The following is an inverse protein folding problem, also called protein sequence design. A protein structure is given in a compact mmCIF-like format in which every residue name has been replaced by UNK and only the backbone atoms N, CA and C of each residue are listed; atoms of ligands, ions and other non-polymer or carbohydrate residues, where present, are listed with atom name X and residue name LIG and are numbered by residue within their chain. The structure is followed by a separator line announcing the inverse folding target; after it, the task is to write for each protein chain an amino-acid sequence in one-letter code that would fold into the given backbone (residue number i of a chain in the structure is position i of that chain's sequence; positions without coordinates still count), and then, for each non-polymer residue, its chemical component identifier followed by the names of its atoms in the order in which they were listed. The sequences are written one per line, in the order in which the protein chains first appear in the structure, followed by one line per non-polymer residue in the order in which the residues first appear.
data_IF_249968523620
#
_entry.id   IF_249968523620
#
_cell.length_a   1.000
_cell.length_b   1.000
_cell.length_c   1.000
_cell.angle_alpha   90.00
_cell.angle_beta   90.00
_cell.angle_gamma   90.00
#
_symmetry.space_group_name_H-M   'P 1'
#
loop_
_entity.id
_entity.type
_entity.pdbx_description
1 polymer ?
#
# COMPACT_ATOMS: atom_id res chain seq x y z
N UNK A 1 -16.84 10.42 3.24
CA UNK A 1 -16.78 9.39 1.96
C UNK A 1 -15.65 10.00 1.92
N UNK A 2 -14.81 8.57 0.93
CA UNK A 2 -13.71 9.00 0.83
C UNK A 2 -13.46 9.10 -0.56
N UNK A 3 -12.54 10.11 -1.34
CA UNK A 3 -12.59 11.18 -2.49
C UNK A 3 -11.21 10.64 -3.29
N UNK A 4 -10.71 9.78 -2.44
CA UNK A 4 -9.19 9.76 -3.24
C UNK A 4 -8.86 8.39 -3.01
N UNK A 5 -8.49 7.76 -4.02
CA UNK A 5 -7.71 6.53 -4.25
C UNK A 5 -5.98 6.81 -4.95
N UNK A 6 -5.40 6.46 -3.93
CA UNK A 6 -3.60 6.62 -4.08
C UNK A 6 -2.54 5.41 -4.32
N UNK A 7 -3.83 4.44 -4.88
CA UNK A 7 -2.88 2.94 -4.75
C UNK A 7 -3.37 2.01 -5.93
N UNK A 8 -3.25 2.33 -6.87
CA UNK A 8 -3.92 1.25 -7.92
C UNK A 8 -2.85 0.80 -9.03
N UNK A 9 -2.60 -0.08 -9.76
CA UNK A 9 -1.83 -0.44 -10.63
C UNK A 9 -2.20 -0.66 -12.22
N UNK A 10 -1.35 -0.53 -13.37
CA UNK A 10 -1.90 -0.62 -14.63
C UNK A 10 -1.13 -1.48 -15.47
N UNK A 11 -1.36 -1.49 -16.75
CA UNK A 11 -0.83 -2.56 -17.96
C UNK A 11 0.87 -1.69 -18.05
N UNK A 12 1.01 -0.75 -17.05
CA UNK A 12 2.64 -0.35 -17.04
C UNK A 12 3.19 -0.89 -15.75
N UNK A 13 2.44 -1.94 -15.39
CA UNK A 13 2.85 -3.35 -14.70
C UNK A 13 2.27 -4.04 -14.22
N UNK A 14 1.80 -4.58 -13.21
CA UNK A 14 0.85 -6.06 -13.32
C UNK A 14 -0.67 -5.84 -13.49
N UNK A 15 -1.25 -4.37 -13.70
CA UNK A 15 -2.88 -4.41 -13.80
C UNK A 15 -3.44 -4.74 -15.07
N UNK A 16 -4.55 -4.65 -15.06
CA UNK A 16 -5.07 -5.42 -15.91
C UNK A 16 -5.68 -4.51 -16.66
N UNK A 17 -5.92 -3.28 -16.76
CA UNK A 17 -6.41 -1.74 -17.31
C UNK A 17 -5.45 -0.47 -17.75
N UNK A 18 -5.68 0.06 -18.51
CA UNK A 18 -4.84 1.00 -18.90
C UNK A 18 -5.16 2.25 -17.80
N UNK A 19 -4.20 2.58 -17.53
CA UNK A 19 -4.02 4.46 -17.14
C UNK A 19 -5.50 5.00 -17.07
N UNK A 20 -5.54 5.26 -18.14
CA UNK A 20 -6.61 6.10 -18.39
C UNK A 20 -8.06 5.67 -18.21
N UNK A 21 -8.38 3.96 -18.74
CA UNK A 21 -9.51 3.06 -17.72
C UNK A 21 -9.56 3.23 -16.51
N UNK A 22 -8.58 3.37 -15.70
CA UNK A 22 -8.39 3.15 -13.99
C UNK A 22 -8.95 5.08 -13.75
N UNK A 23 -8.54 5.89 -14.38
CA UNK A 23 -9.08 7.25 -13.97
C UNK A 23 -10.29 7.12 -14.80
N UNK A 24 -11.10 6.94 -15.41
CA UNK A 24 -12.39 6.96 -15.87
C UNK A 24 -13.14 6.20 -15.33
N UNK A 25 -12.60 5.13 -14.53
CA UNK A 25 -13.59 4.11 -13.42
C UNK A 25 -13.60 5.11 -12.08
N UNK A 26 -12.65 5.89 -11.40
CA UNK A 26 -12.56 6.13 -10.79
C UNK A 26 -13.58 7.88 -10.77
N UNK A 27 -13.14 8.22 -11.81
CA UNK A 27 -14.51 9.68 -12.21
C UNK A 27 -16.10 8.91 -12.05
N UNK A 28 -16.10 7.98 -12.80
CA UNK A 28 -17.44 7.33 -12.37
C UNK A 28 -17.86 6.91 -11.02
N UNK A 29 -16.85 6.56 -10.49
CA UNK A 29 -16.81 6.36 -8.85
C UNK A 29 -17.46 7.18 -7.44
N UNK A 30 -17.03 8.52 -8.49
CA UNK A 30 -17.36 9.86 -7.81
C UNK A 30 -15.62 10.53 -6.98
N UNK A 31 -14.82 9.50 -7.07
CA UNK A 31 -13.78 9.93 -6.41
C UNK A 31 -13.14 11.51 -7.64
N UNK A 32 -12.64 12.34 -6.30
CA UNK A 32 -11.94 14.13 -6.88
C UNK A 32 -10.30 13.76 -7.04
N UNK A 33 -9.64 12.62 -6.65
CA UNK A 33 -8.48 12.38 -6.64
C UNK A 33 -8.36 10.81 -7.17
N UNK A 34 -7.26 10.53 -8.04
CA UNK A 34 -6.79 9.24 -8.65
C UNK A 34 -5.42 9.15 -8.43
N UNK A 35 -4.71 8.72 -7.70
CA UNK A 35 -3.10 8.53 -8.22
C UNK A 35 -3.14 6.53 -8.36
N UNK A 36 -1.86 6.88 -9.48
CA UNK A 36 -1.54 5.72 -9.94
C UNK A 36 -0.06 5.40 -9.06
N UNK A 37 0.56 4.14 -8.24
CA UNK A 37 1.27 3.76 -7.84
C UNK A 37 1.91 2.86 -8.80
N UNK A 38 3.03 2.68 -9.55
CA UNK A 38 3.58 2.15 -10.92
C UNK A 38 4.43 1.43 -9.78
N UNK A 39 4.56 0.03 -10.01
CA UNK A 39 5.71 -0.49 -9.06
C UNK A 39 7.19 -0.26 -9.78
N UNK A 40 8.13 -0.08 -8.70
CA UNK A 40 9.15 0.29 -9.13
C UNK A 40 9.80 -0.79 -9.63
N UNK A 41 10.83 -0.51 -10.56
CA UNK A 41 11.68 -1.23 -11.54
C UNK A 41 12.20 -2.60 -10.35
N UNK A 42 12.34 -3.46 -10.30
CA UNK A 42 13.00 -4.70 -9.56
C UNK A 42 14.02 -5.80 -10.66
N UNK A 43 15.24 -5.43 -10.50
CA UNK A 43 15.87 -6.72 -11.42
C UNK A 43 15.43 -8.11 -11.61
N UNK A 44 15.29 -8.74 -12.54
CA UNK A 44 14.85 -10.07 -13.04
C UNK A 44 13.19 -10.05 -12.26
N UNK A 45 12.31 -9.52 -12.10
CA UNK A 45 11.05 -9.56 -11.67
C UNK A 45 10.25 -9.43 -13.05
N UNK A 46 9.18 -9.29 -13.25
CA UNK A 46 8.35 -9.05 -14.74
C UNK A 46 6.86 -8.87 -14.24
N UNK A 47 6.32 -8.53 -13.01
CA UNK A 47 5.68 -7.92 -12.58
C UNK A 47 5.41 -6.70 -12.67
N UNK A 48 6.64 -5.74 -12.02
CA UNK A 48 6.55 -4.12 -11.76
C UNK A 48 7.64 -3.89 -13.34
N UNK A 49 7.67 -2.40 -13.19
CA UNK A 49 8.20 -1.62 -14.83
C UNK A 49 9.39 -2.07 -14.75
N UNK A 50 9.51 -1.99 -15.90
CA UNK A 50 10.85 -2.07 -16.57
C UNK A 50 11.38 -0.81 -16.63
N UNK A 51 12.86 -0.18 -16.33
CA UNK A 51 13.48 0.68 -16.63
C UNK A 51 13.02 1.46 -18.02
N UNK A 52 12.67 0.68 -19.60
CA UNK A 52 12.41 1.21 -20.32
C UNK A 52 10.48 2.13 -20.19
N UNK A 53 9.63 1.01 -19.46
CA UNK A 53 8.14 1.49 -19.51
C UNK A 53 7.95 2.46 -18.38
N UNK A 54 8.99 2.78 -17.26
CA UNK A 54 8.83 4.09 -16.36
C UNK A 54 8.78 5.18 -17.18
N UNK A 55 9.57 5.31 -17.86
CA UNK A 55 9.41 7.28 -18.54
C UNK A 55 7.92 6.96 -19.23
N UNK A 56 7.45 6.51 -20.00
CA UNK A 56 6.68 6.16 -20.73
C UNK A 56 5.26 6.10 -19.69
N UNK A 57 5.48 5.14 -18.55
CA UNK A 57 4.45 5.82 -17.79
C UNK A 57 4.31 7.06 -17.01
N UNK A 58 5.37 7.77 -16.71
CA UNK A 58 4.96 9.56 -16.50
C UNK A 58 4.76 9.94 -17.25
N UNK A 59 5.13 10.06 -18.78
CA UNK A 59 4.56 10.83 -19.54
C UNK A 59 3.36 10.48 -19.86
N UNK A 60 2.44 9.44 -19.72
CA UNK A 60 1.11 8.63 -19.52
C UNK A 60 0.04 9.31 -18.69
N UNK A 61 0.78 9.64 -17.23
CA UNK A 61 0.50 10.52 -16.12
C UNK A 61 0.56 11.81 -16.35
N UNK A 62 1.00 12.55 -16.94
CA UNK A 62 1.50 13.42 -17.25
C UNK A 62 -0.46 14.36 -18.60
N UNK A 63 0.24 13.14 -19.34
CA UNK A 63 -1.21 13.89 -20.17
C UNK A 63 -2.25 13.48 -19.77
N UNK A 64 -3.06 12.13 -19.05
CA UNK A 64 -4.01 12.01 -18.66
C UNK A 64 -4.22 13.35 -17.48
N UNK A 65 -3.48 13.88 -16.63
CA UNK A 65 -3.79 15.23 -15.51
C UNK A 65 -3.91 16.13 -16.29
N UNK A 66 -3.79 16.44 -17.61
CA UNK A 66 -3.92 17.89 -18.50
C UNK A 66 -5.21 17.08 -18.97
N UNK A 67 -5.58 15.97 -19.68
CA UNK A 67 -7.01 15.74 -20.30
C UNK A 67 -7.47 15.67 -19.60
N UNK A 68 -7.85 15.29 -18.31
CA UNK A 68 -9.35 15.33 -17.07
C UNK A 68 -9.34 16.41 -16.16
N UNK A 69 -8.30 17.26 -16.35
CA UNK A 69 -7.97 18.59 -15.62
C UNK A 69 -9.72 19.48 -15.19
N UNK A 70 -9.77 19.92 -14.34
CA UNK A 70 -11.38 20.18 -13.90
C UNK A 70 -12.95 18.80 -14.06
N UNK A 71 -11.96 17.54 -14.30
CA UNK A 71 -13.05 16.45 -13.85
C UNK A 71 -12.49 15.98 -13.01
N UNK A 72 -11.32 15.12 -13.05
CA UNK A 72 -10.69 14.37 -11.99
C UNK A 72 -9.15 14.63 -11.42
N UNK A 73 -8.55 14.86 -10.24
CA UNK A 73 -7.28 15.04 -10.26
C UNK A 73 -6.40 13.88 -10.32
N UNK A 74 -5.50 13.66 -11.42
CA UNK A 74 -4.90 12.46 -11.77
C UNK A 74 -3.06 12.92 -11.48
N UNK A 75 -2.68 11.77 -10.28
CA UNK A 75 -1.41 11.54 -9.41
C UNK A 75 -0.37 10.56 -10.17
N UNK A 76 0.56 10.65 -10.50
CA UNK A 76 1.87 10.10 -10.84
C UNK A 76 2.40 9.07 -9.22
N UNK A 77 2.06 8.65 -9.04
CA UNK A 77 2.51 7.01 -7.67
C UNK A 77 3.79 6.69 -8.05
N UNK A 78 4.57 6.47 -7.12
CA UNK A 78 5.60 5.25 -7.05
C UNK A 78 4.63 3.86 -6.05
N UNK A 79 5.01 3.07 -6.45
CA UNK A 79 4.65 1.92 -5.01
C UNK A 79 6.65 1.49 -5.07
N UNK A 80 7.30 1.92 -4.16
CA UNK A 80 8.33 1.53 -3.99
C UNK A 80 8.98 0.09 -3.02
N UNK A 81 9.79 -0.94 -3.49
CA UNK A 81 9.68 -2.36 -2.85
C UNK A 81 11.37 -1.60 -2.48
N UNK A 82 11.54 -2.15 -1.34
CA UNK A 82 12.53 -2.27 -0.50
C UNK A 82 13.84 -3.32 -1.03
N UNK A 83 13.20 -3.97 -1.85
CA UNK A 83 14.06 -5.21 -2.51
C UNK A 83 15.14 -4.08 -4.09
N UNK A 84 14.15 -3.22 -4.66
CA UNK A 84 14.60 -2.46 -5.16
C UNK A 84 16.02 -1.83 -5.12
N UNK A 85 16.90 -2.18 -6.05
CA UNK A 85 18.35 -1.50 -6.03
C UNK A 85 18.48 0.20 -5.62
N UNK A 86 16.91 1.14 -6.41
CA UNK A 86 17.49 1.86 -7.02
C UNK A 86 17.70 2.99 -5.04
N UNK A 87 18.27 3.89 -5.62
CA UNK A 87 18.90 4.82 -4.44
C UNK A 87 18.13 6.07 -4.99
N UNK A 88 17.63 6.34 -5.71
CA UNK A 88 17.28 7.72 -6.17
C UNK A 88 15.82 7.48 -6.71
N UNK A 89 14.64 8.52 -6.04
CA UNK A 89 13.49 8.25 -6.83
C UNK A 89 12.97 9.41 -8.00
N UNK A 90 12.74 9.11 -9.13
CA UNK A 90 12.23 10.17 -10.24
C UNK A 90 11.02 10.89 -10.04
N UNK A 91 10.70 12.54 -9.73
CA UNK A 91 9.81 13.50 -10.28
C UNK A 91 8.60 12.55 -9.83
N UNK A 92 8.28 11.90 -8.47
CA UNK A 92 6.98 11.12 -8.42
C UNK A 92 5.63 12.21 -7.80
N UNK A 93 4.58 12.40 -7.81
CA UNK A 93 3.52 13.37 -7.08
C UNK A 93 4.01 12.75 -5.23
N UNK A 94 4.05 11.31 -4.88
CA UNK A 94 4.09 10.72 -3.88
C UNK A 94 4.73 9.25 -3.99
N UNK A 95 5.36 8.38 -3.24
CA UNK A 95 6.04 7.38 -3.04
C UNK A 95 5.01 6.52 -2.21
N UNK A 96 4.52 5.59 -2.38
CA UNK A 96 3.67 4.16 -1.18
C UNK A 96 5.15 3.94 -0.99
N UNK A 97 6.46 3.07 0.49
CA UNK A 97 6.71 1.87 0.77
C UNK A 97 6.51 1.09 1.02
N UNK A 98 6.71 -0.08 0.21
CA UNK A 98 6.46 -1.62 0.57
C UNK A 98 7.70 -2.91 0.47
N UNK A 99 7.36 -3.71 0.80
CA UNK A 99 7.88 -4.80 1.55
C UNK A 99 7.27 -5.93 1.19
N UNK A 100 7.74 -6.46 -0.22
CA UNK A 100 6.78 -7.61 -0.74
C UNK A 100 8.16 -9.02 -1.14
N UNK A 101 9.09 -8.99 -0.58
CA UNK A 101 10.22 -10.03 -0.43
C UNK A 101 10.30 -10.01 1.08
N UNK A 102 11.19 -10.60 1.57
CA UNK A 102 11.98 -11.30 2.94
C UNK A 102 12.82 -12.28 2.78
N UNK A 103 14.14 -12.23 3.32
CA UNK A 103 14.62 -13.10 2.83
C UNK A 103 14.87 -13.83 1.33
N UNK A 104 14.55 -13.47 0.53
CA UNK A 104 14.23 -14.06 -1.02
C UNK A 104 13.40 -14.68 -1.23
N UNK A 105 11.97 -15.04 -0.70
CA UNK A 105 10.61 -15.36 -0.69
C UNK A 105 9.73 -13.92 -1.10
N UNK A 106 9.35 -14.17 -1.77
CA UNK A 106 7.86 -13.25 -2.09
C UNK A 106 7.38 -13.28 -1.06
N UNK A 107 6.26 -12.49 -0.12
CA UNK A 107 5.85 -12.24 1.39
C UNK A 107 4.34 -13.04 0.87
N UNK A 108 3.83 -12.55 -0.60
CA UNK A 108 2.66 -12.76 -0.88
C UNK A 108 1.78 -13.78 -1.94
N UNK A 109 2.82 -13.94 -2.60
CA UNK A 109 2.76 -14.92 -3.92
C UNK A 109 2.00 -15.64 -3.67
N UNK A 110 2.32 -16.82 -2.88
CA UNK A 110 0.99 -17.82 -2.77
C UNK A 110 1.41 -18.48 -1.06
N UNK A 111 0.54 -19.28 -1.01
CA UNK A 111 0.29 -19.62 0.88
C UNK A 111 1.82 -20.62 0.75
N UNK A 112 2.29 -21.31 0.02
CA UNK A 112 3.22 -22.01 0.23
C UNK A 112 4.54 -21.82 0.18
N UNK A 113 4.30 -20.76 -0.62
CA UNK A 113 5.52 -19.89 -0.35
C UNK A 113 5.83 -18.93 1.19
N UNK A 114 4.76 -18.64 1.24
CA UNK A 114 4.46 -18.23 2.98
C UNK A 114 4.63 -18.91 3.64
N UNK A 115 4.36 -20.48 3.51
CA UNK A 115 4.61 -21.49 4.69
C UNK A 115 6.18 -21.79 4.31
N UNK A 116 7.23 -21.66 3.45
CA UNK A 116 8.65 -21.78 3.18
C UNK A 116 9.59 -20.57 3.76
N UNK A 117 8.76 -19.73 3.56
CA UNK A 117 9.16 -18.27 4.17
C UNK A 117 9.60 -18.66 5.95
N UNK A 118 8.29 -18.75 6.25
CA UNK A 118 8.15 -19.02 8.18
C UNK A 118 9.32 -19.94 8.51
N UNK A 119 9.69 -21.28 7.52
CA UNK A 119 10.30 -22.25 7.90
C UNK A 119 11.52 -21.75 7.71
N UNK A 120 11.73 -20.95 6.72
CA UNK A 120 13.05 -20.32 6.52
C UNK A 120 13.78 -19.25 7.74
N UNK A 121 13.09 -19.00 8.29
CA UNK A 121 13.48 -17.97 9.32
C UNK A 121 13.17 -18.90 11.02
N UNK A 122 13.12 -20.35 10.60
CA UNK A 122 12.85 -20.78 11.80
C UNK A 122 11.49 -20.96 13.04
N UNK A 123 10.63 -20.16 12.00
CA UNK A 123 9.14 -20.19 12.62
C UNK A 123 8.52 -18.97 12.39
N UNK A 124 6.81 -18.58 12.66
CA UNK A 124 6.27 -17.61 12.38
C UNK A 124 6.99 -16.43 13.51
N UNK A 125 6.98 -16.23 14.51
CA UNK A 125 7.51 -15.22 15.25
C UNK A 125 8.89 -14.77 14.76
N UNK A 126 10.11 -15.50 14.32
CA UNK A 126 10.84 -15.06 13.90
C UNK A 126 11.04 -14.37 12.35
N UNK A 127 9.91 -14.99 11.60
CA UNK A 127 9.51 -14.67 10.43
C UNK A 127 8.75 -13.03 10.59
N UNK A 128 8.25 -12.49 11.75
CA UNK A 128 7.50 -11.60 11.65
C UNK A 128 8.26 -10.49 12.08
N UNK A 129 9.36 -10.94 13.28
CA UNK A 129 10.17 -10.17 13.35
C UNK A 129 11.60 -9.21 12.72
N UNK A 130 11.79 -10.61 11.55
CA UNK A 130 12.58 -10.35 10.18
C UNK A 130 11.67 -9.24 9.52
N UNK A 131 10.42 -9.12 9.19
CA UNK A 131 9.29 -8.57 8.51
C UNK A 131 9.26 -7.04 8.79
N UNK A 132 8.95 -6.89 9.96
CA UNK A 132 8.70 -6.00 10.64
C UNK A 132 10.53 -5.23 11.03
N UNK A 133 11.54 -5.53 11.21
CA UNK A 133 12.38 -4.69 10.79
C UNK A 133 12.80 -4.26 9.96
N UNK A 134 12.54 -5.18 8.88
CA UNK A 134 12.83 -4.94 7.01
C UNK A 134 11.67 -3.85 7.23
N UNK A 135 10.62 -3.46 7.34
CA UNK A 135 9.30 -2.64 7.08
C UNK A 135 9.82 -1.09 7.49
N UNK A 136 10.61 -1.61 8.72
CA UNK A 136 10.99 -0.05 9.73
C UNK A 136 12.00 0.22 8.99
N UNK A 137 12.64 -0.28 8.24
CA UNK A 137 13.86 0.93 7.36
C UNK A 137 13.47 1.62 6.57
N UNK A 138 11.87 1.83 6.07
CA UNK A 138 10.97 2.60 5.07
C UNK A 138 11.43 3.79 5.80
N UNK A 139 11.23 4.43 6.95
CA UNK A 139 11.78 5.21 7.89
C UNK A 139 12.92 6.04 7.60
N UNK A 140 13.96 5.34 6.84
CA UNK A 140 15.35 6.09 6.73
C UNK A 140 15.09 6.84 5.17
N UNK A 141 13.67 6.86 4.55
CA UNK A 141 13.69 6.96 3.18
C UNK A 141 12.62 8.54 3.22
N UNK A 142 13.61 9.52 3.05
CA UNK A 142 12.52 11.13 3.08
C UNK A 142 11.18 11.20 2.14
N UNK A 143 11.46 10.11 0.79
CA UNK A 143 10.43 9.94 -0.49
C UNK A 143 9.43 9.69 -0.21
N UNK A 144 9.42 8.39 1.03
CA UNK A 144 8.41 7.81 1.26
C UNK A 144 7.56 8.84 1.99
N UNK A 145 6.29 8.80 1.88
CA UNK A 145 5.05 9.55 2.22
C UNK A 145 4.33 8.28 3.06
N UNK A 146 3.82 7.46 2.24
CA UNK A 146 2.81 6.17 2.81
C UNK A 146 3.81 5.11 3.05
N UNK A 147 2.91 4.30 3.71
CA UNK A 147 3.67 3.09 3.99
C UNK A 147 2.04 2.05 3.90
N UNK A 148 2.72 1.21 2.56
CA UNK A 148 1.21 0.46 2.12
C UNK A 148 1.47 -1.06 3.07
N UNK A 149 0.80 -1.21 2.89
CA UNK A 149 -0.20 -2.37 3.70
C UNK A 149 0.77 -3.40 4.18
N UNK A 150 0.99 -2.62 5.38
CA UNK A 150 1.61 -2.89 6.71
C UNK A 150 2.02 -4.28 7.11
N UNK A 151 0.97 -4.86 7.26
CA UNK A 151 1.22 -5.99 7.44
C UNK A 151 0.64 -7.33 6.57
N UNK A 152 1.04 -6.90 5.19
CA UNK A 152 0.72 -8.23 3.79
C UNK A 152 1.40 -9.71 4.41
N UNK A 153 2.49 -9.53 5.16
CA UNK A 153 2.33 -11.46 5.24
C UNK A 153 1.52 -12.16 5.73
N UNK A 154 0.72 -11.12 6.32
CA UNK A 154 -0.80 -12.03 6.69
C UNK A 154 -2.30 -11.91 5.87
N UNK A 155 -1.83 -11.92 4.52
CA UNK A 155 -2.72 -12.06 3.69
C UNK A 155 -3.21 -13.00 3.43
N UNK A 156 -3.21 -14.36 3.48
CA UNK A 156 -3.53 -15.79 3.49
C UNK A 156 -4.06 -16.06 5.36
N UNK A 157 -3.71 -15.48 5.95
CA UNK A 157 -3.95 -15.87 7.26
C UNK A 157 -5.15 -16.14 7.55
N UNK A 158 -6.38 -15.05 7.22
CA UNK A 158 -7.89 -15.95 6.97
C UNK A 158 -8.74 -17.39 6.36
N UNK A 159 -7.71 -17.64 5.64
CA UNK A 159 -7.62 -18.93 5.33
C UNK A 159 -7.42 -20.25 6.01
N UNK A 160 -5.77 -19.83 6.37
CA UNK A 160 -5.03 -20.79 7.18
C UNK A 160 -3.87 -19.64 7.96
N UNK A 161 -4.44 -20.02 9.37
CA UNK A 161 -3.58 -18.56 9.83
C UNK A 161 -2.18 -19.82 9.96
N UNK A 162 -1.14 -18.95 9.64
CA UNK A 162 0.07 -19.28 9.81
C UNK A 162 0.58 -18.37 10.69
N UNK A 163 0.01 -16.95 10.98
CA UNK A 163 0.90 -16.27 11.63
C UNK A 163 -0.07 -16.11 13.23
N UNK A 164 1.00 -16.01 14.74
CA UNK A 164 0.04 -15.84 15.69
C UNK A 164 -0.03 -14.31 16.23
N UNK A 165 -1.15 -14.02 15.59
CA UNK A 165 -0.72 -12.07 15.36
C UNK A 165 -1.80 -11.71 16.86
N UNK A 166 -2.06 -12.64 17.44
CA UNK A 166 -2.58 -11.96 19.01
C UNK A 166 -1.71 -12.31 19.70
N UNK A 167 -0.64 -12.70 19.59
CA UNK A 167 0.01 -13.15 20.04
C UNK A 167 1.19 -11.55 20.90
N UNK A 168 1.64 -11.60 21.93
CA UNK A 168 2.58 -10.33 22.55
C UNK A 168 3.82 -10.36 21.81
N UNK A 169 4.85 -11.24 21.31
CA UNK A 169 5.61 -11.20 20.32
C UNK A 169 5.34 -10.64 19.53
N UNK A 170 4.80 -10.87 18.30
CA UNK A 170 4.43 -10.95 17.12
C UNK A 170 3.69 -9.23 16.93
N UNK A 171 3.00 -8.88 18.47
CA UNK A 171 2.34 -7.68 18.07
C UNK A 171 3.30 -6.57 19.12
N UNK A 172 4.55 -7.15 19.51
CA UNK A 172 5.77 -6.49 19.99
C UNK A 172 6.16 -5.60 18.73
N UNK A 173 6.81 -6.68 17.80
CA UNK A 173 7.41 -6.11 16.50
C UNK A 173 7.02 -5.46 15.82
N UNK A 174 5.59 -5.90 15.18
CA UNK A 174 4.81 -4.70 14.56
C UNK A 174 4.26 -3.54 15.20
N UNK A 175 3.73 -3.31 16.46
CA UNK A 175 4.49 -1.79 17.31
C UNK A 175 5.76 -1.27 16.98
N UNK A 176 6.72 -2.08 17.59
CA UNK A 176 8.13 -1.51 17.27
C UNK A 176 8.34 -0.26 16.09
N UNK A 177 7.79 -1.55 15.02
CA UNK A 177 8.21 -1.04 13.61
C UNK A 177 7.47 0.21 13.29
N UNK A 178 6.13 0.03 13.49
CA UNK A 178 4.80 0.88 13.31
C UNK A 178 5.31 2.19 14.28
N UNK A 179 5.84 2.39 15.24
CA UNK A 179 6.45 3.82 16.26
C UNK A 179 7.05 4.56 15.38
N UNK A 180 8.18 3.55 15.16
CA UNK A 180 9.65 4.16 14.24
C UNK A 180 8.98 4.38 12.82
N UNK A 181 8.29 4.32 12.01
CA UNK A 181 7.64 4.88 10.61
C UNK A 181 7.27 5.81 11.54
N UNK A 182 5.89 6.18 11.99
CA UNK A 182 4.87 7.15 13.02
C UNK A 182 6.13 8.31 13.10
N UNK A 183 7.15 7.42 13.96
CA UNK A 183 7.94 8.66 14.46
C UNK A 183 8.77 9.51 13.08
N UNK A 184 9.16 9.05 12.11
CA UNK A 184 9.43 9.70 10.71
C UNK A 184 8.65 10.06 9.88
N UNK A 185 6.82 10.50 10.59
CA UNK A 185 6.02 10.90 9.83
C UNK A 185 5.79 10.39 8.96
N UNK A 186 5.58 8.88 8.88
CA UNK A 186 4.89 8.45 7.32
C UNK A 186 3.28 8.26 7.75
N UNK A 187 2.53 7.81 6.67
CA UNK A 187 1.07 8.11 6.72
C UNK A 187 1.25 6.18 6.30
N UNK A 188 0.15 5.45 7.37
CA UNK A 188 -0.30 4.45 6.84
C UNK A 188 -1.06 3.78 5.89
N UNK A 189 -1.11 3.18 5.29
CA UNK A 189 -2.63 2.83 4.35
C UNK A 189 -3.45 1.98 4.98
N UNK A 190 -4.54 2.19 4.70
CA UNK A 190 -5.48 1.15 5.35
C UNK A 190 -5.91 0.70 3.93
N UNK A 191 -5.31 -0.70 3.44
CA UNK A 191 -5.15 -1.25 2.11
C UNK A 191 -6.34 -2.30 1.56
N UNK A 192 -7.17 -2.23 0.93
CA UNK A 192 -8.51 -3.28 0.92
C UNK A 192 -8.19 -4.30 -0.27
N UNK A 193 -6.76 -4.54 -1.42
CA UNK A 193 -6.49 -4.91 -2.27
C UNK A 193 -6.52 -6.68 -2.00
N UNK A 194 -6.18 -7.04 -1.11
CA UNK A 194 -6.71 -8.44 -0.52
C UNK A 194 -8.41 -8.68 -0.36
N UNK A 195 -9.22 -8.00 -0.52
CA UNK A 195 -10.30 -8.06 -0.29
C UNK A 195 -11.14 -8.40 -1.72
N UNK A 196 -10.82 -7.64 -2.68
CA UNK A 196 -10.89 -7.14 -4.37
C UNK A 196 -10.27 -8.72 -4.95
N UNK A 197 -9.41 -9.37 -4.29
CA UNK A 197 -8.87 -10.18 -4.83
C UNK A 197 -9.08 -11.74 -4.05
N UNK A 198 -9.82 -11.50 -3.19
CA UNK A 198 -10.25 -12.72 -2.72
C UNK A 198 -9.89 -13.36 -1.57
N UNK A 199 -8.56 -12.81 -1.36
CA UNK A 199 -8.00 -12.91 -0.14
C UNK A 199 -7.92 -13.06 1.20
N UNK A 200 -8.82 -12.11 1.65
CA UNK A 200 -9.27 -11.54 2.56
C UNK A 200 -10.40 -10.75 2.79
N UNK A 201 -11.44 -10.67 4.21
CA UNK A 201 -12.57 -10.02 4.20
C UNK A 201 -12.29 -8.97 4.85
N UNK A 202 -11.20 -8.52 5.39
CA UNK A 202 -10.89 -7.18 6.17
C UNK A 202 -9.74 -6.83 5.69
N UNK A 203 -9.95 -5.43 5.54
CA UNK A 203 -8.58 -4.82 4.91
C UNK A 203 -7.20 -5.09 5.79
N UNK A 204 -5.94 -4.55 5.28
CA UNK A 204 -5.21 -4.56 6.12
C UNK A 204 -4.87 -2.71 6.73
N UNK A 205 -3.61 -2.69 8.12
CA UNK A 205 -3.57 -3.40 8.37
C UNK A 205 -4.56 -4.37 9.93
N UNK A 206 -4.31 -5.09 10.36
CA UNK A 206 -5.07 -5.17 11.53
C UNK A 206 -5.81 -4.61 12.35
N UNK A 207 -6.90 -4.57 12.94
CA UNK A 207 -7.46 -3.44 14.17
C UNK A 207 -6.60 -3.29 15.15
N UNK A 208 -5.74 -4.14 15.31
CA UNK A 208 -5.24 -4.42 16.82
C UNK A 208 -3.73 -2.99 16.09
N UNK A 209 -3.14 -3.32 15.40
CA UNK A 209 -1.99 -2.25 14.66
C UNK A 209 -3.02 -0.53 14.39
N UNK A 210 -4.17 -1.45 13.92
CA UNK A 210 -4.71 0.65 13.75
C UNK A 210 -4.76 1.22 15.13
N UNK A 211 -5.38 0.70 16.11
CA UNK A 211 -5.43 0.68 17.41
C UNK A 211 -4.51 1.51 17.92
N UNK A 212 -2.98 0.93 17.61
CA UNK A 212 -2.28 1.17 18.43
C UNK A 212 -1.61 2.26 17.77
N UNK A 213 -2.01 2.24 16.45
CA UNK A 213 -1.41 3.82 15.85
C UNK A 213 -2.08 5.13 16.18
N UNK A 214 -3.20 4.94 15.86
CA UNK A 214 -4.31 5.81 16.88
C UNK A 214 -3.66 6.43 17.97
N UNK A 215 -3.26 5.49 19.00
CA UNK A 215 -2.61 5.66 20.25
C UNK A 215 -1.91 6.74 20.62
N UNK A 216 -0.64 6.73 19.28
CA UNK A 216 0.49 7.53 18.93
C UNK A 216 0.43 8.73 18.52
N UNK A 217 -1.01 9.21 17.54
CA UNK A 217 -1.44 9.80 16.80
C UNK A 217 -0.82 10.21 15.21
N UNK A 218 -0.78 8.58 15.27
CA UNK A 218 -0.96 8.02 13.68
C UNK A 218 -1.51 8.85 12.56
N UNK A 219 -1.49 8.34 10.88
CA UNK A 219 -2.23 8.87 10.15
C UNK A 219 -2.61 8.18 9.19
N UNK A 220 -3.19 7.88 8.76
CA UNK A 220 -3.84 7.28 7.80
C UNK A 220 -4.71 7.52 6.75
N UNK A 221 -4.48 7.15 5.21
CA UNK A 221 -5.65 6.94 4.31
C UNK A 221 -5.83 5.79 3.56
N UNK A 222 -6.71 5.51 3.31
CA UNK A 222 -7.87 4.30 2.34
C UNK A 222 -7.29 4.20 0.72
N UNK A 223 -6.79 2.99 0.35
CA UNK A 223 -6.57 3.20 -0.93
C UNK A 223 -7.01 1.47 -1.07
N UNK A 224 -7.48 1.26 -2.81
CA UNK A 224 -7.67 0.18 -2.58
C UNK A 224 -6.72 -0.95 -3.39
N UNK A 225 -5.44 -0.21 -4.10
CA UNK A 225 -4.53 -1.74 -4.74
C UNK A 225 -5.45 -2.28 -5.49
N UNK A 226 -5.88 -1.42 -6.11
CA UNK A 226 -6.36 -1.64 -7.35
C UNK A 226 -5.78 -2.32 -8.33
N UNK A 227 -6.17 -3.92 -8.58
CA UNK A 227 -5.48 -3.93 -10.32
C UNK A 227 -6.23 -3.99 -11.64
N UNK A 228 -7.78 -4.05 -11.31
CA UNK A 228 -8.82 -3.93 -12.10
C UNK A 228 -9.57 -2.44 -11.97
N UNK A 229 -10.24 -2.16 -13.40
CA UNK A 229 -10.64 -1.04 -13.15
C UNK A 229 -11.97 -0.88 -11.77
N UNK A 230 -12.54 -2.05 -12.35
CA UNK A 230 -14.13 -2.29 -11.47
C UNK A 230 -13.86 -2.53 -9.45
N UNK A 231 -12.13 -3.02 -9.32
CA UNK A 231 -11.86 -3.27 -8.08
C UNK A 231 -11.32 -1.84 -7.32
N UNK A 232 -11.55 -0.25 -8.12
CA UNK A 232 -10.41 1.16 -8.16
C UNK A 232 -11.37 1.36 -6.28
N UNK A 233 -12.81 1.47 -6.04
CA UNK A 233 -13.17 1.85 -4.47
C UNK A 233 -13.51 0.12 -4.10
N UNK A 234 -13.23 -0.84 -4.17
CA UNK A 234 -13.60 -2.09 -3.26
C UNK A 234 -13.12 -2.08 -2.50
N UNK A 235 -14.03 -2.43 -1.19
CA UNK A 235 -13.70 -2.74 0.30
C UNK A 235 -13.65 -1.06 1.10
N UNK A 236 -14.04 0.34 0.62
CA UNK A 236 -13.63 1.68 0.62
C UNK A 236 -14.75 1.85 1.94
N UNK A 237 -15.72 1.34 2.19
CA UNK A 237 -16.97 1.13 2.51
C UNK A 237 -16.37 0.24 3.97
N UNK A 238 -15.86 -1.13 4.12
CA UNK A 238 -15.68 -1.86 4.89
C UNK A 238 -14.09 -1.17 5.77
N UNK A 239 -12.98 -0.21 5.17
CA UNK A 239 -12.04 0.33 5.60
C UNK A 239 -12.49 1.35 6.26
N UNK A 240 -13.51 2.32 5.81
CA UNK A 240 -14.36 3.38 6.49
C UNK A 240 -14.41 3.06 7.95
N UNK A 241 -15.12 1.84 8.11
CA UNK A 241 -15.87 1.73 9.02
C UNK A 241 -14.96 1.28 9.94
N UNK A 242 -13.87 0.26 9.52
CA UNK A 242 -12.45 -0.38 10.33
C UNK A 242 -12.12 0.83 11.44
N UNK A 243 -11.21 2.06 10.09
CA UNK A 243 -10.86 3.09 10.60
C UNK A 243 -11.46 4.23 11.51
N UNK A 244 -12.53 4.43 11.30
CA UNK A 244 -13.84 4.52 12.91
C UNK A 244 -13.56 3.86 13.91
N UNK A 245 -13.68 2.73 14.09
CA UNK A 245 -13.89 1.43 14.98
C UNK A 245 -12.68 1.55 15.15
N UNK A 246 -11.44 2.14 14.84
CA UNK A 246 -10.57 2.35 15.91
C UNK A 246 -10.07 3.33 16.14
N UNK A 247 -10.83 4.82 16.05
CA UNK A 247 -11.08 5.75 17.31
C UNK A 247 -10.38 7.03 15.39
N UNK A 248 -10.38 6.76 14.57
CA UNK A 248 -10.16 7.94 13.59
C UNK A 248 -10.96 8.63 13.50
N UNK A 249 -11.28 9.90 12.82
CA UNK A 249 -11.54 10.61 12.39
C UNK A 249 -11.73 11.79 11.18
N UNK A 250 -10.87 11.56 10.56
CA UNK A 250 -9.54 11.89 9.52
C UNK A 250 -9.02 10.74 9.13
N UNK A 251 -8.96 11.64 7.40
CA UNK A 251 -8.40 10.74 6.41
C UNK A 251 -7.24 11.23 6.14
N UNK A 252 -5.41 11.71 5.61
CA UNK A 252 -4.54 12.23 4.93
C UNK A 252 -4.78 11.90 3.53
N UNK A 253 -5.18 12.86 2.86
CA UNK A 253 -5.07 13.26 1.46
C UNK A 253 -3.97 14.22 0.68
N UNK A 254 -3.65 13.57 -0.39
CA UNK A 254 -2.77 14.54 -0.92
C UNK A 254 -3.73 15.45 -1.78
N UNK A 255 -3.15 16.46 -1.83
CA UNK A 255 -3.69 18.26 -2.12
C UNK A 255 -2.91 18.44 -3.66
N UNK A 256 -2.11 17.75 -3.94
CA UNK A 256 -0.71 18.19 -5.37
C UNK A 256 0.40 18.71 -4.89
N UNK A 257 0.63 19.06 -3.53
CA UNK A 257 1.78 19.74 -2.83
C UNK A 257 2.47 18.70 -1.68
N UNK A 258 1.05 18.51 -0.63
CA UNK A 258 1.64 17.50 0.45
C UNK A 258 0.28 16.85 1.11
N UNK A 259 0.38 16.12 1.76
CA UNK A 259 -0.75 15.49 2.81
C UNK A 259 -1.14 16.36 3.64
N UNK A 260 -2.79 16.59 3.55
CA UNK A 260 -3.90 17.25 4.49
C UNK A 260 -4.96 16.97 5.08
N UNK A 261 -4.95 16.57 6.68
CA UNK A 261 -6.02 15.77 6.85
C UNK A 261 -7.68 16.37 6.39
N UNK A 262 -8.43 15.23 6.21
CA UNK A 262 -9.78 15.46 5.83
C UNK A 262 -10.55 15.12 6.37
N UNK A 263 -11.22 15.39 7.33
CA UNK A 263 -12.67 14.59 7.97
C UNK A 263 -13.52 13.51 7.47
N UNK A 264 -13.73 12.52 8.25
CA UNK A 264 -14.86 11.57 7.58
C UNK A 264 -16.36 11.83 6.68
#
# INVERSE_FOLDING_TARGET
MILQNLHCHTTFDDGNNTAEEMVLAAEAAGLRSIGVSLHCPIDGEDWCASSESEPRFIDEMRRLREKYAGRIEVWCGLEYDLRSARRSVPPYDYVIGSCHYLGGFAVDYDQETAEALIASFGGPIAAAEAYYEQMARLAAYGEISIVGHFDLLTKYDERKPLYPTASAAYRDAAFAAMERLHAAGKIFEINTGAISRGYRTTPYPDPALLRHLKSLGGRICICSDAHAADAIVCGFDEAEALAKSCGFDELWQFDGQDFAPVPF
#
